data_IF_644434141590
#
_entry.id   IF_644434141590
#
_cell.length_a   1.000
_cell.length_b   1.000
_cell.length_c   1.000
_cell.angle_alpha   90.00
_cell.angle_beta   90.00
_cell.angle_gamma   90.00
#
_symmetry.space_group_name_H-M   'P 1'
#
loop_
_entity.id
_entity.type
_entity.pdbx_description
1 polymer ?
#
# COMPACT_ATOMS: atom_id res chain seq x y z
N UNK A 1 17.47 -17.91 -11.12
CA UNK A 1 17.91 -17.49 -9.77
C UNK A 1 17.24 -16.39 -8.71
N UNK A 2 17.09 -16.97 -7.25
CA UNK A 2 16.29 -16.26 -6.57
C UNK A 2 17.02 -15.32 -6.14
N UNK A 3 16.66 -14.22 -6.95
CA UNK A 3 17.20 -12.76 -6.02
C UNK A 3 16.59 -12.57 -5.03
N UNK A 4 17.04 -13.14 -3.83
CA UNK A 4 15.84 -12.51 -2.37
C UNK A 4 16.33 -10.69 -2.41
N UNK A 5 14.79 -10.42 -2.29
CA UNK A 5 14.51 -8.47 -2.32
C UNK A 5 15.15 -8.59 -1.10
N UNK A 6 16.31 -7.43 -1.01
CA UNK A 6 17.08 -7.60 0.44
C UNK A 6 16.19 -6.41 1.64
N UNK A 7 16.06 -6.97 2.13
CA UNK A 7 15.05 -6.33 3.31
C UNK A 7 15.96 -5.45 4.71
N UNK A 8 15.93 -3.70 4.30
CA UNK A 8 16.73 -2.80 5.57
C UNK A 8 16.23 -2.45 6.16
N UNK A 9 16.54 -2.69 7.11
CA UNK A 9 15.52 -1.87 8.48
C UNK A 9 16.47 -0.01 9.02
N UNK A 10 15.22 0.37 8.78
CA UNK A 10 15.66 1.72 9.21
C UNK A 10 14.86 2.80 10.53
N UNK A 11 15.41 3.14 11.01
CA UNK A 11 14.56 3.82 12.15
C UNK A 11 13.42 4.69 11.02
N UNK A 12 12.17 4.85 12.09
CA UNK A 12 10.92 5.83 11.18
C UNK A 12 11.56 7.16 10.87
N UNK A 13 12.14 7.80 11.34
CA UNK A 13 12.69 9.23 10.71
C UNK A 13 13.38 8.87 9.48
N UNK A 14 14.43 8.04 9.37
CA UNK A 14 15.61 8.25 8.25
C UNK A 14 14.24 7.36 6.88
N UNK A 15 13.19 6.47 7.38
CA UNK A 15 12.34 6.56 6.44
C UNK A 15 11.85 7.80 5.69
N UNK A 16 11.21 8.89 6.68
CA UNK A 16 10.75 9.67 6.04
C UNK A 16 11.41 10.67 5.60
N UNK A 17 12.92 10.69 5.99
CA UNK A 17 13.75 11.75 5.30
C UNK A 17 14.26 11.06 4.02
N UNK A 18 14.08 10.10 4.03
CA UNK A 18 14.04 9.22 2.25
C UNK A 18 13.55 9.31 1.69
N UNK A 19 11.88 9.31 1.81
CA UNK A 19 10.49 8.78 0.88
C UNK A 19 10.27 11.12 1.39
N UNK A 20 9.94 11.18 1.79
CA UNK A 20 9.29 12.18 2.14
C UNK A 20 10.37 13.61 2.58
N UNK A 21 11.01 14.40 1.93
CA UNK A 21 12.84 14.85 2.97
C UNK A 21 11.69 16.27 3.02
N UNK A 22 10.57 16.76 3.18
CA UNK A 22 9.84 18.08 3.77
C UNK A 22 9.24 17.44 5.16
N UNK A 23 9.02 16.31 5.49
CA UNK A 23 8.23 15.69 6.40
C UNK A 23 8.23 16.37 7.78
N UNK A 24 9.75 16.97 8.01
CA UNK A 24 9.65 17.62 9.58
C UNK A 24 9.18 18.82 9.37
N UNK A 25 8.68 19.77 8.69
CA UNK A 25 7.87 21.06 8.52
C UNK A 25 6.52 20.92 8.85
N UNK A 26 5.98 19.14 8.34
CA UNK A 26 4.52 19.41 8.29
C UNK A 26 3.96 19.66 10.03
N UNK A 27 3.27 20.39 10.32
CA UNK A 27 2.77 20.63 11.55
C UNK A 27 1.56 19.49 12.04
N UNK A 28 1.87 18.67 12.83
CA UNK A 28 1.02 17.52 13.49
C UNK A 28 -0.45 17.59 13.59
N UNK A 29 -0.76 18.84 13.73
CA UNK A 29 -2.64 19.35 13.34
C UNK A 29 -3.03 18.63 12.12
N UNK A 30 -2.21 19.05 10.95
CA UNK A 30 -3.18 18.36 9.51
C UNK A 30 -3.16 17.10 9.96
N UNK A 31 -2.71 15.92 10.88
CA UNK A 31 -2.83 14.55 10.97
C UNK A 31 -2.81 13.56 11.91
N UNK A 32 -2.73 14.53 13.40
CA UNK A 32 -3.58 14.02 14.50
C UNK A 32 -4.59 14.57 14.82
N UNK A 33 -5.30 14.70 13.99
CA UNK A 33 -7.27 14.85 14.19
C UNK A 33 -7.77 14.15 14.67
N UNK A 34 -7.52 12.97 13.67
CA UNK A 34 -7.98 11.38 13.76
C UNK A 34 -7.26 10.28 14.63
N UNK A 35 -7.82 10.25 15.52
CA UNK A 35 -7.35 9.10 16.14
C UNK A 35 -7.59 7.85 15.62
N UNK A 36 -6.79 6.47 15.61
CA UNK A 36 -6.92 5.45 15.71
C UNK A 36 -7.35 4.43 16.53
N UNK A 37 -8.98 3.92 16.34
CA UNK A 37 -9.64 3.20 17.65
C UNK A 37 -8.41 1.54 17.30
N UNK A 38 -7.61 1.17 17.92
CA UNK A 38 -7.03 -0.06 17.89
C UNK A 38 -7.72 -1.36 18.65
N UNK A 39 -8.90 -0.89 19.21
CA UNK A 39 -9.92 -1.88 19.81
C UNK A 39 -9.55 -3.94 18.69
N UNK A 40 -9.61 -3.34 17.97
CA UNK A 40 -9.52 -4.50 17.24
C UNK A 40 -8.65 -5.12 16.96
N UNK A 41 -7.33 -4.51 16.86
CA UNK A 41 -5.64 -4.63 16.42
C UNK A 41 -5.18 -5.24 17.26
N UNK A 42 -5.79 -5.66 18.82
CA UNK A 42 -5.49 -6.14 20.15
C UNK A 42 -4.81 -7.53 20.05
N UNK A 43 -5.38 -7.69 19.12
CA UNK A 43 -5.17 -10.25 18.77
C UNK A 43 -6.27 -10.72 19.21
N UNK A 44 -7.15 -10.26 18.87
CA UNK A 44 -8.77 -11.62 19.36
C UNK A 44 -9.45 -10.99 18.12
N UNK A 45 -9.30 -10.17 17.81
CA UNK A 45 -10.48 -10.17 16.29
C UNK A 45 -10.05 -10.90 14.74
N UNK A 46 -10.67 -11.03 14.09
CA UNK A 46 -10.22 -11.76 12.40
C UNK A 46 -9.42 -10.71 11.75
N UNK A 47 -8.73 -11.20 11.03
CA UNK A 47 -8.02 -10.24 10.46
C UNK A 47 -8.97 -8.98 9.93
N UNK A 48 -9.58 -9.80 8.85
CA UNK A 48 -10.47 -8.48 8.01
C UNK A 48 -11.37 -8.06 8.65
N UNK A 49 -11.65 -8.51 10.47
CA UNK A 49 -12.50 -7.30 11.17
C UNK A 49 -11.76 -5.53 11.13
N UNK A 50 -10.65 -6.21 11.44
CA UNK A 50 -9.93 -4.81 11.20
C UNK A 50 -10.03 -3.92 10.06
N UNK A 51 -10.45 -3.91 9.15
CA UNK A 51 -10.24 -3.36 8.13
C UNK A 51 -11.17 -2.37 8.01
N UNK A 52 -12.40 -2.14 8.54
CA UNK A 52 -13.22 -0.94 8.77
C UNK A 52 -12.58 0.01 9.57
N UNK A 53 -11.73 0.23 10.36
CA UNK A 53 -11.50 1.40 11.20
C UNK A 53 -9.82 1.63 11.03
N UNK A 54 -9.26 0.42 10.14
CA UNK A 54 -8.42 1.46 9.20
C UNK A 54 -8.46 2.16 7.99
N UNK A 55 -9.41 1.57 7.48
CA UNK A 55 -9.60 1.94 6.22
C UNK A 55 -10.34 3.55 6.92
N UNK A 56 -11.35 3.67 7.87
CA UNK A 56 -12.01 5.03 8.15
C UNK A 56 -10.73 5.84 8.33
N UNK A 57 -9.72 5.62 9.45
CA UNK A 57 -8.47 6.21 9.89
C UNK A 57 -7.70 6.79 8.64
N UNK A 58 -7.29 5.97 8.05
CA UNK A 58 -6.56 6.37 6.83
C UNK A 58 -7.35 7.37 5.69
N UNK A 59 -8.52 7.43 5.35
CA UNK A 59 -9.31 8.22 4.65
C UNK A 59 -9.60 9.43 5.27
N UNK A 60 -9.84 9.48 6.47
CA UNK A 60 -10.15 10.94 7.54
C UNK A 60 -8.57 11.59 7.51
N UNK A 61 -7.48 10.80 7.91
CA UNK A 61 -6.14 11.43 7.65
C UNK A 61 -5.75 13.06 6.57
N UNK A 62 -5.59 14.03 7.41
CA UNK A 62 -5.60 15.24 6.14
C UNK A 62 -6.89 15.77 5.86
N UNK A 63 -7.77 15.73 6.36
CA UNK A 63 -8.48 16.84 6.28
C UNK A 63 -9.46 17.75 4.93
N UNK A 64 -9.32 16.90 3.73
CA UNK A 64 -9.43 18.18 2.85
C UNK A 64 -9.11 17.61 1.25
N UNK A 65 -7.78 16.66 1.11
CA UNK A 65 -7.87 15.99 0.59
C UNK A 65 -8.60 14.59 -0.15
N UNK A 66 -9.48 14.69 -1.46
CA UNK A 66 -10.05 13.26 -1.68
C UNK A 66 -9.47 12.94 -3.38
N UNK A 67 -8.01 13.76 -2.75
CA UNK A 67 -7.27 12.97 -4.28
C UNK A 67 -6.97 11.35 -4.24
N UNK A 68 -7.24 10.58 -2.79
CA UNK A 68 -7.05 9.50 -2.52
C UNK A 68 -7.72 8.85 -1.81
N UNK A 69 -7.90 7.13 -1.95
CA UNK A 69 -9.46 6.58 -1.20
C UNK A 69 -8.85 5.30 -0.76
N UNK A 70 -8.33 4.90 0.43
CA UNK A 70 -8.21 3.41 0.67
C UNK A 70 -9.32 2.23 0.64
N UNK A 71 -9.21 1.20 0.32
CA UNK A 71 -10.03 0.27 -0.11
C UNK A 71 -9.53 -1.03 0.39
N UNK A 72 -11.04 -2.03 0.73
CA UNK A 72 -10.70 -3.11 1.09
C UNK A 72 -10.86 -3.96 0.53
N UNK A 73 -9.90 -4.68 -0.35
CA UNK A 73 -9.59 -5.43 -1.88
C UNK A 73 -9.46 -6.85 -1.79
N UNK A 74 -9.76 -7.42 -0.30
CA UNK A 74 -9.20 -8.79 0.34
C UNK A 74 -10.24 -10.32 -0.41
N UNK A 75 -11.66 -9.55 -0.55
CA UNK A 75 -12.13 -10.88 -0.90
C UNK A 75 -12.29 -11.38 -1.79
N UNK A 76 -12.00 -11.09 -3.32
CA UNK A 76 -11.23 -11.34 -4.59
C UNK A 76 -9.92 -11.52 -5.32
N UNK A 77 -10.15 -12.44 -6.14
CA UNK A 77 -8.54 -12.26 -6.80
C UNK A 77 -8.59 -11.08 -7.74
N UNK A 78 -7.77 -10.50 -8.00
CA UNK A 78 -7.13 -9.79 -9.24
C UNK A 78 -7.51 -10.51 -10.57
N UNK A 79 -8.48 -10.58 -11.16
CA UNK A 79 -8.86 -11.15 -12.47
C UNK A 79 -7.87 -10.67 -13.53
N UNK A 80 -7.65 -9.47 -13.40
CA UNK A 80 -6.48 -8.97 -14.59
C UNK A 80 -4.98 -9.90 -14.42
N UNK A 81 -4.69 -10.28 -13.69
CA UNK A 81 -3.91 -11.49 -13.34
C UNK A 81 -4.06 -12.88 -13.93
N UNK A 82 -5.32 -13.26 -14.18
CA UNK A 82 -5.48 -14.73 -14.59
C UNK A 82 -5.80 -15.71 -13.71
N UNK A 83 -4.95 -16.93 -13.61
CA UNK A 83 -4.95 -17.63 -12.62
C UNK A 83 -4.30 -17.55 -11.34
N UNK A 84 -3.76 -16.11 -11.68
CA UNK A 84 -3.10 -15.15 -10.28
C UNK A 84 -4.59 -15.55 -9.30
N UNK A 85 -3.44 -15.90 -7.85
CA UNK A 85 -5.30 -15.55 -6.60
C UNK A 85 -4.97 -14.55 -5.63
N UNK A 86 -3.40 -14.32 -5.63
CA UNK A 86 -3.28 -12.86 -4.55
C UNK A 86 -4.34 -11.84 -4.46
N UNK A 87 -4.63 -11.96 -3.02
CA UNK A 87 -5.59 -10.61 -2.53
C UNK A 87 -4.60 -9.79 -1.91
N UNK A 88 -4.42 -8.36 -1.92
CA UNK A 88 -3.80 -7.76 -0.95
C UNK A 88 -5.10 -7.40 -0.08
N UNK A 89 -4.76 -6.68 0.93
CA UNK A 89 -5.50 -6.43 2.35
C UNK A 89 -6.27 -5.24 1.39
N UNK A 90 -5.42 -4.42 2.06
CA UNK A 90 -5.67 -2.95 1.95
C UNK A 90 -5.03 -2.37 0.41
N UNK A 91 -5.96 -1.57 -0.40
CA UNK A 91 -4.91 -0.95 -1.34
C UNK A 91 -5.86 0.81 -1.34
N UNK A 92 -5.00 1.49 -1.75
CA UNK A 92 -4.89 2.91 -1.54
C UNK A 92 -5.40 3.64 -3.08
N UNK A 93 -6.39 4.29 -3.52
CA UNK A 93 -6.43 4.37 -4.97
C UNK A 93 -6.38 5.56 -5.34
N UNK A 94 -6.10 6.44 -6.52
CA UNK A 94 -6.65 7.69 -7.06
C UNK A 94 -8.11 7.62 -6.95
N UNK A 95 -8.75 9.02 -6.56
CA UNK A 95 -10.14 8.95 -6.64
C UNK A 95 -10.79 9.51 -8.04
N UNK A 96 -9.80 9.86 -8.76
CA UNK A 96 -10.42 10.56 -10.33
C UNK A 96 -10.79 10.12 -10.75
N UNK A 97 -12.09 10.31 -11.58
CA UNK A 97 -12.99 9.22 -12.48
C UNK A 97 -12.16 8.17 -13.65
N UNK A 98 -11.13 8.54 -13.80
CA UNK A 98 -10.72 7.47 -14.79
C UNK A 98 -9.79 6.29 -13.75
N UNK A 99 -9.46 6.91 -12.67
CA UNK A 99 -8.70 5.63 -11.57
C UNK A 99 -9.96 4.79 -11.21
N UNK A 100 -10.95 5.76 -10.74
CA UNK A 100 -12.49 5.28 -10.27
C UNK A 100 -13.13 3.76 -10.73
N UNK A 101 -12.71 4.04 -12.48
CA UNK A 101 -13.83 3.01 -13.10
C UNK A 101 -13.21 1.78 -13.16
N UNK A 102 -11.85 1.21 -12.49
CA UNK A 102 -10.98 0.10 -12.25
C UNK A 102 -11.40 -0.47 -10.89
N UNK A 103 -11.37 0.45 -9.58
CA UNK A 103 -11.84 -0.49 -8.38
C UNK A 103 -13.27 -0.03 -7.88
N UNK A 104 -14.20 0.97 -8.30
CA UNK A 104 -15.42 1.45 -8.20
C UNK A 104 -16.55 0.61 -9.11
N UNK A 105 -16.48 -0.65 -8.91
CA UNK A 105 -17.48 -1.08 -10.47
C UNK A 105 -19.13 -0.91 -9.53
N UNK A 106 -20.12 -0.81 -9.97
CA UNK A 106 -21.19 -0.64 -9.75
C UNK A 106 -22.10 -2.07 -9.69
N UNK A 107 -21.30 -3.09 -10.33
CA UNK A 107 -21.43 -4.16 -10.25
C UNK A 107 -21.08 -5.13 -9.71
N UNK A 108 -20.31 -4.72 -8.57
CA UNK A 108 -19.41 -5.62 -7.66
C UNK A 108 -20.41 -5.89 -6.41
N UNK A 109 -20.09 -7.22 -6.25
CA UNK A 109 -20.58 -7.41 -5.35
C UNK A 109 -20.23 -8.27 -3.95
N UNK A 110 -20.20 -7.72 -2.90
CA UNK A 110 -19.07 -8.53 -2.02
C UNK A 110 -19.37 -10.02 -1.56
N UNK A 111 -18.49 -10.75 -1.15
CA UNK A 111 -18.65 -11.67 -1.52
C UNK A 111 -19.12 -12.36 -0.18
N UNK A 112 -19.88 -13.79 -0.30
CA UNK A 112 -20.70 -14.20 0.99
C UNK A 112 -20.13 -14.03 2.51
N UNK A 113 -18.82 -14.15 2.54
CA UNK A 113 -18.23 -13.90 3.83
C UNK A 113 -17.87 -12.32 4.44
N UNK A 114 -17.93 -11.31 3.53
CA UNK A 114 -17.80 -10.11 3.75
C UNK A 114 -18.88 -9.73 4.59
N UNK A 115 -18.23 -9.33 5.67
CA UNK A 115 -19.11 -8.96 6.82
C UNK A 115 -19.75 -7.56 6.49
N UNK A 116 -21.35 -6.95 6.89
CA UNK A 116 -21.69 -6.10 6.35
C UNK A 116 -20.76 -4.30 7.00
N UNK A 117 -20.06 -4.44 8.19
CA UNK A 117 -19.93 -3.46 8.36
C UNK A 117 -17.94 -3.35 7.49
N UNK A 118 -17.50 -4.36 6.84
CA UNK A 118 -16.78 -4.13 5.57
C UNK A 118 -17.48 -3.61 3.90
N UNK A 119 -18.75 -3.92 4.03
CA UNK A 119 -19.25 -3.72 2.49
C UNK A 119 -19.30 -2.66 1.92
N UNK A 120 -19.77 -1.19 2.65
CA UNK A 120 -19.19 0.07 2.46
C UNK A 120 -17.73 0.26 2.18
N UNK A 121 -16.47 -0.04 2.70
CA UNK A 121 -15.24 -0.20 2.33
C UNK A 121 -14.96 -0.66 1.28
N UNK A 122 -15.66 -1.87 0.62
CA UNK A 122 -15.05 -2.63 -0.22
C UNK A 122 -14.72 -2.25 -1.68
N UNK A 123 -13.65 -2.30 -2.34
CA UNK A 123 -13.49 -2.95 -3.72
C UNK A 123 -13.20 -3.43 -4.83
N UNK A 124 -13.33 -3.16 -6.00
CA UNK A 124 -12.57 -4.52 -7.00
C UNK A 124 -11.31 -4.64 -6.57
N UNK A 125 -10.51 -5.67 -6.45
CA UNK A 125 -9.00 -6.36 -6.28
C UNK A 125 -8.63 -5.96 -7.58
N UNK A 126 -7.50 -4.69 -7.83
CA UNK A 126 -6.83 -3.82 -8.89
C UNK A 126 -5.59 -3.61 -8.64
N UNK A 127 -4.51 -4.62 -8.09
CA UNK A 127 -3.30 -4.22 -7.23
C UNK A 127 -2.65 -3.28 -7.97
N UNK A 128 -2.73 -3.62 -9.53
CA UNK A 128 -2.05 -2.91 -10.56
C UNK A 128 -1.83 -1.36 -10.68
N UNK A 129 -3.15 -0.82 -10.09
CA UNK A 129 -3.96 0.14 -10.26
C UNK A 129 -3.59 0.87 -8.94
N UNK A 130 -3.24 0.78 -7.74
CA UNK A 130 -3.06 0.91 -6.37
C UNK A 130 -1.93 2.18 -6.18
N UNK A 131 -1.54 3.15 -5.61
CA UNK A 131 -0.66 4.32 -5.19
C UNK A 131 0.02 3.89 -4.23
N UNK A 132 -0.50 2.77 -3.15
CA UNK A 132 -0.01 2.02 -2.44
C UNK A 132 -0.63 0.87 -1.52
N UNK A 133 0.34 0.28 -1.18
CA UNK A 133 -0.41 -1.43 -0.93
C UNK A 133 -0.61 -1.43 0.72
N UNK A 134 -1.77 -2.11 1.47
CA UNK A 134 -1.71 -2.51 2.83
C UNK A 134 -1.79 -3.52 3.06
N UNK A 135 -0.72 -4.43 3.89
CA UNK A 135 -0.88 -5.73 4.19
C UNK A 135 -1.38 -6.38 5.67
N UNK A 136 -2.74 -6.71 6.34
CA UNK A 136 -2.57 -6.65 7.63
C UNK A 136 -2.44 -8.01 7.97
N UNK A 137 -1.61 -8.58 9.38
CA UNK A 137 -1.40 -9.71 9.89
C UNK A 137 -2.34 -9.49 11.68
N UNK A 138 -2.93 -10.57 11.59
CA UNK A 138 -3.70 -10.70 13.17
C UNK A 138 -2.55 -11.95 13.82
N UNK A 139 -2.53 -13.15 13.14
CA UNK A 139 -1.55 -14.36 13.68
C UNK A 139 -0.97 -14.65 13.64
N UNK A 140 0.27 -15.05 14.59
CA UNK A 140 1.41 -14.92 15.35
C UNK A 140 2.04 -15.20 14.11
N UNK A 141 2.20 -16.76 13.42
CA UNK A 141 2.75 -17.40 12.82
C UNK A 141 2.92 -16.42 11.08
N UNK A 142 1.99 -15.76 10.98
CA UNK A 142 2.39 -14.91 10.13
C UNK A 142 2.88 -13.79 10.06
N UNK A 143 3.35 -13.63 10.89
CA UNK A 143 4.48 -12.20 10.95
C UNK A 143 5.76 -12.13 10.17
N UNK A 144 5.17 -11.31 9.26
CA UNK A 144 6.42 -11.02 7.79
C UNK A 144 7.67 -10.26 8.76
N UNK A 145 7.28 -9.85 9.96
CA UNK A 145 8.56 -8.45 10.04
C UNK A 145 8.54 -8.49 12.00
N UNK A 146 9.74 -8.71 12.55
CA UNK A 146 9.85 -8.51 13.95
C UNK A 146 8.90 -6.63 14.71
N UNK A 147 7.94 -7.16 15.73
CA UNK A 147 7.64 -5.80 15.84
C UNK A 147 8.28 -5.29 17.39
N UNK A 148 9.13 -5.90 18.34
CA UNK A 148 9.36 -5.39 19.32
C UNK A 148 11.05 -5.74 18.92
N UNK A 149 12.06 -4.98 19.83
CA UNK A 149 13.40 -5.37 19.82
C UNK A 149 13.95 -6.17 20.69
N UNK A 150 12.85 -7.39 20.55
CA UNK A 150 13.30 -8.45 21.39
C UNK A 150 13.18 -9.39 20.25
N UNK A 151 12.70 -9.20 18.87
CA UNK A 151 12.13 -10.19 17.74
C UNK A 151 13.33 -9.92 17.00
N UNK A 152 13.68 -10.88 16.17
CA UNK A 152 14.57 -11.01 14.89
C UNK A 152 13.98 -9.88 14.04
N UNK A 153 14.33 -8.65 13.59
CA UNK A 153 13.83 -7.77 12.31
C UNK A 153 12.99 -8.97 11.11
N UNK A 154 13.76 -9.87 10.71
CA UNK A 154 13.31 -10.56 9.45
C UNK A 154 12.95 -12.58 10.64
N UNK A 155 11.75 -12.36 10.64
CA UNK A 155 11.82 -14.23 11.11
C UNK A 155 11.43 -15.20 10.31
N UNK A 156 12.16 -16.35 10.66
CA UNK A 156 12.32 -16.97 9.86
C UNK A 156 11.63 -18.15 9.40
N UNK A 157 10.43 -18.04 10.12
CA UNK A 157 8.98 -19.42 9.74
C UNK A 157 8.86 -18.89 8.44
N UNK A 158 9.01 -20.18 7.63
CA UNK A 158 8.26 -20.28 6.29
C UNK A 158 6.97 -19.33 5.78
N UNK A 159 5.63 -18.86 6.73
CA UNK A 159 4.57 -18.29 7.06
C UNK A 159 5.01 -16.70 6.85
N UNK A 160 6.35 -16.23 8.11
CA UNK A 160 6.73 -15.16 7.42
C UNK A 160 7.02 -14.52 6.17
N UNK A 161 8.16 -16.09 5.75
CA UNK A 161 8.63 -15.40 4.29
C UNK A 161 7.72 -15.51 3.15
N UNK A 162 6.63 -16.16 3.65
CA UNK A 162 5.13 -16.28 2.75
C UNK A 162 4.99 -14.51 2.84
N UNK A 163 4.24 -13.76 4.00
CA UNK A 163 3.82 -12.81 4.42
C UNK A 163 5.04 -11.55 3.37
N UNK A 164 6.28 -12.03 3.87
CA UNK A 164 6.96 -11.27 2.94
C UNK A 164 7.34 -11.09 1.41
N UNK A 165 7.46 -12.17 1.05
CA UNK A 165 6.93 -12.70 -0.87
C UNK A 165 5.76 -12.09 -1.17
N UNK A 166 4.70 -12.04 -0.08
CA UNK A 166 3.04 -11.10 -0.68
C UNK A 166 3.14 -9.89 -1.17
N UNK A 167 4.01 -9.11 0.22
CA UNK A 167 3.84 -7.53 -0.02
C UNK A 167 4.85 -7.61 -1.22
N UNK A 168 6.09 -7.87 -2.04
CA UNK A 168 7.18 -8.18 -2.99
C UNK A 168 6.58 -8.66 -4.17
N UNK A 169 5.35 -9.42 -4.09
CA UNK A 169 4.59 -9.96 -5.09
C UNK A 169 4.00 -8.63 -5.21
N UNK A 170 3.01 -8.07 -4.61
CA UNK A 170 2.14 -6.99 -4.95
C UNK A 170 2.63 -5.72 -5.22
N UNK A 171 4.19 -5.34 -4.66
CA UNK A 171 4.87 -4.52 -4.96
C UNK A 171 5.10 -4.34 -6.63
N UNK A 172 5.64 -5.65 -6.82
CA UNK A 172 6.17 -6.13 -8.23
C UNK A 172 5.15 -6.15 -9.48
N UNK A 173 3.74 -6.30 -9.25
CA UNK A 173 2.56 -5.99 -10.09
C UNK A 173 2.16 -4.79 -10.18
N UNK A 174 2.16 -3.46 -9.24
CA UNK A 174 2.21 -2.06 -9.16
C UNK A 174 3.62 -1.72 -10.06
N UNK A 175 4.94 -2.28 -9.92
CA UNK A 175 5.95 -1.20 -10.49
C UNK A 175 5.64 -2.46 -12.04
N UNK A 176 5.12 -3.32 -12.29
CA UNK A 176 5.13 -3.46 -13.88
C UNK A 176 4.42 -2.82 -14.71
N UNK A 177 3.10 -2.35 -13.49
CA UNK A 177 2.05 -1.58 -14.67
C UNK A 177 1.67 -0.52 -14.81
N UNK A 178 2.59 0.00 -13.78
CA UNK A 178 2.77 1.51 -13.71
C UNK A 178 4.57 1.80 -13.15
N UNK A 179 4.91 2.86 -14.21
CA UNK A 179 5.79 3.71 -14.28
C UNK A 179 6.36 3.96 -13.63
N UNK A 180 7.13 3.38 -12.32
CA UNK A 180 7.46 3.97 -11.08
C UNK A 180 9.15 3.22 -11.19
N UNK A 181 9.62 4.03 -9.82
CA UNK A 181 11.01 3.97 -9.56
C UNK A 181 11.07 3.07 -7.75
N UNK A 182 9.77 3.20 -7.69
CA UNK A 182 10.06 2.54 -6.20
C UNK A 182 7.76 2.51 -5.67
N UNK A 183 7.65 1.95 -5.15
CA UNK A 183 6.30 1.54 -4.40
C UNK A 183 6.23 2.06 -2.91
N UNK A 184 5.30 2.54 -2.24
CA UNK A 184 4.78 2.94 -0.54
C UNK A 184 3.82 1.82 -0.51
N UNK A 185 4.32 1.04 0.64
CA UNK A 185 3.45 0.25 1.47
C UNK A 185 3.39 0.70 2.67
N UNK A 186 2.16 -0.09 3.42
CA UNK A 186 2.51 -0.26 4.96
C UNK A 186 2.05 -1.74 4.89
N UNK A 187 2.60 -1.92 6.47
CA UNK A 187 2.31 -3.47 7.01
C UNK A 187 1.83 -3.45 8.33
N UNK A 188 0.36 -3.81 9.27
CA UNK A 188 -0.05 -3.67 9.73
C UNK A 188 -0.10 -5.14 10.72
N UNK A 189 0.55 -5.26 11.78
CA UNK A 189 0.74 -6.72 12.90
C UNK A 189 -0.07 -6.35 14.30
N UNK A 190 -0.76 -6.66 14.67
CA UNK A 190 -2.14 -6.09 15.28
C UNK A 190 -1.79 -4.81 16.04
N UNK A 191 -1.54 -4.27 16.69
CA UNK A 191 -0.74 -2.88 16.91
C UNK A 191 0.23 -2.01 17.11
N UNK A 192 0.93 -2.73 16.03
CA UNK A 192 2.23 -2.45 15.31
C UNK A 192 1.65 -2.07 13.99
N UNK A 193 2.75 -1.43 13.26
CA UNK A 193 2.42 -0.89 11.93
C UNK A 193 4.31 -0.09 11.54
N UNK A 194 4.60 -1.57 10.00
CA UNK A 194 5.96 -0.92 9.14
C UNK A 194 5.57 -0.28 8.27
N UNK A 195 6.17 1.14 7.97
CA UNK A 195 6.14 1.41 6.30
C UNK A 195 7.53 0.97 5.46
N UNK A 196 6.78 0.81 4.36
CA UNK A 196 7.48 -0.12 3.36
C UNK A 196 7.84 0.98 2.01
N UNK A 197 9.29 1.29 1.11
CA UNK A 197 9.23 1.38 0.22
C UNK A 197 10.05 0.09 -0.38
N UNK A 198 9.60 -0.03 -1.49
CA UNK A 198 9.86 -0.99 -2.66
C UNK A 198 10.85 -0.59 -3.89
N UNK A 199 11.20 -0.75 -4.19
CA UNK A 199 12.12 -0.72 -5.48
C UNK A 199 12.55 -2.21 -5.90
N UNK A 200 13.01 -2.00 -7.32
CA UNK A 200 13.50 -3.42 -7.68
C UNK A 200 14.64 -4.16 -6.95
N UNK A 201 15.18 -3.94 -6.91
CA UNK A 201 16.44 -4.46 -5.78
C UNK A 201 16.34 -4.36 -4.40
N UNK A 202 15.99 -3.85 -3.46
CA UNK A 202 15.57 -4.14 -2.21
C UNK A 202 14.32 -3.24 -1.87
N UNK A 203 14.29 -3.55 -0.65
CA UNK A 203 12.66 -3.17 0.52
C UNK A 203 13.56 -2.47 1.73
N UNK A 204 13.44 -1.47 1.68
CA UNK A 204 13.32 -0.21 3.31
C UNK A 204 12.56 -0.20 3.83
N UNK A 205 12.39 -0.96 5.28
CA UNK A 205 11.61 -1.37 6.03
C UNK A 205 11.76 0.13 7.22
N UNK A 206 10.79 0.76 7.70
CA UNK A 206 10.81 0.90 9.55
C UNK A 206 10.60 0.47 10.38
N UNK A 207 11.69 1.10 11.34
CA UNK A 207 11.37 0.27 12.41
C UNK A 207 9.91 0.00 12.94
N UNK A 208 9.28 -0.59 13.53
CA UNK A 208 7.93 -0.56 14.24
C UNK A 208 7.54 0.62 14.80
N UNK A 209 6.16 1.01 14.65
CA UNK A 209 5.27 2.23 15.31
C UNK A 209 4.28 1.35 15.99
N UNK A 210 4.56 1.63 17.26
CA UNK A 210 3.58 1.00 18.12
C UNK A 210 2.22 2.23 17.94
N UNK A 211 0.86 1.24 17.49
CA UNK A 211 -0.25 2.23 17.05
C UNK A 211 -0.80 2.42 18.17
N UNK A 212 -0.87 1.88 19.86
CA UNK A 212 -1.23 2.51 20.86
C UNK A 212 -0.46 3.52 21.11
N UNK A 213 0.54 3.70 21.30
CA UNK A 213 1.03 5.37 21.54
C UNK A 213 1.69 6.14 20.80
N UNK A 214 1.79 5.80 19.58
CA UNK A 214 2.25 6.82 18.44
C UNK A 214 1.60 6.56 16.96
N UNK A 215 -0.18 5.95 16.84
CA UNK A 215 -0.55 6.54 16.34
C UNK A 215 -0.34 7.52 14.94
N UNK A 216 -0.39 8.57 15.23
CA UNK A 216 0.09 10.11 14.54
C UNK A 216 1.33 9.43 14.16
N UNK A 217 2.37 8.97 14.56
CA UNK A 217 3.42 8.63 13.38
C UNK A 217 2.94 7.56 11.86
N UNK A 218 2.00 7.06 12.23
CA UNK A 218 1.00 6.18 11.40
C UNK A 218 0.40 7.08 10.19
N UNK A 219 -0.38 8.00 10.99
CA UNK A 219 -1.34 9.49 10.44
C UNK A 219 -0.40 10.06 9.87
N UNK A 220 0.86 10.52 10.07
CA UNK A 220 1.63 11.63 9.43
C UNK A 220 2.21 10.81 7.71
N UNK A 221 2.55 9.51 7.55
CA UNK A 221 2.75 8.78 6.31
C UNK A 221 1.33 9.15 5.38
N UNK A 222 0.05 8.29 6.03
CA UNK A 222 -0.77 9.07 5.43
C UNK A 222 -1.17 10.34 4.85
N UNK A 223 -0.67 11.15 5.62
CA UNK A 223 -1.21 12.93 5.27
C UNK A 223 0.08 13.09 4.27
N UNK A 224 1.39 12.38 4.20
CA UNK A 224 2.32 12.58 3.48
C UNK A 224 2.39 12.26 1.93
N UNK A 225 1.63 10.69 1.99
CA UNK A 225 1.18 10.15 1.10
C UNK A 225 0.42 11.10 0.15
N UNK A 226 -0.43 11.47 0.82
CA UNK A 226 -1.88 12.39 0.38
C UNK A 226 -1.53 13.50 -0.18
N UNK A 227 -0.33 14.39 0.02
CA UNK A 227 0.29 15.61 -0.30
C UNK A 227 1.35 16.01 -0.99
N UNK A 228 1.58 14.74 -1.44
CA UNK A 228 2.78 14.44 -2.11
C UNK A 228 3.03 14.51 -3.40
N UNK A 229 4.04 15.07 -4.15
CA UNK A 229 4.06 15.61 -5.80
C UNK A 229 4.35 14.06 -6.66
N UNK A 230 3.80 13.42 -7.43
CA UNK A 230 3.66 12.00 -8.20
C UNK A 230 5.08 11.45 -8.10
N UNK A 231 5.97 12.15 -8.08
CA UNK A 231 7.17 11.98 -7.76
C UNK A 231 8.01 11.33 -6.78
N UNK A 232 7.61 12.09 -5.80
CA UNK A 232 7.35 11.48 -3.43
C UNK A 232 6.35 10.33 -3.74
N UNK A 233 5.54 9.90 -4.84
CA UNK A 233 5.21 8.59 -4.61
C UNK A 233 5.77 7.21 -5.65
N UNK A 234 6.81 7.37 -6.13
CA UNK A 234 6.96 6.69 -6.80
C UNK A 234 7.63 6.76 -8.10
N UNK A 235 6.29 7.42 -8.96
CA UNK A 235 5.74 7.68 -10.34
C UNK A 235 7.15 8.32 -10.97
N UNK A 236 7.76 7.66 -12.00
CA UNK A 236 9.21 7.82 -12.84
C UNK A 236 8.45 9.65 -13.40
N UNK A 237 9.19 10.31 -13.39
CA UNK A 237 8.93 11.71 -13.96
C UNK A 237 9.24 12.03 -15.23
N UNK A 238 10.05 10.70 -16.14
CA UNK A 238 10.74 11.04 -17.40
C UNK A 238 10.12 9.92 -18.02
N UNK A 239 8.60 9.15 -17.39
CA UNK A 239 7.76 8.42 -18.57
C UNK A 239 6.76 9.58 -18.69
N UNK A 240 6.33 9.63 -20.11
CA UNK A 240 5.45 10.06 -20.88
C UNK A 240 4.45 9.36 -21.28
N UNK A 241 3.04 9.63 -20.93
CA UNK A 241 1.78 9.02 -21.64
C UNK A 241 1.61 8.81 -23.27
N UNK A 242 2.01 7.37 -24.08
CA UNK A 242 1.49 7.85 -25.23
C UNK A 242 0.15 8.38 -25.45
N UNK A 243 -0.19 9.44 -26.73
CA UNK A 243 -0.61 10.26 -27.04
C UNK A 243 -2.05 9.60 -27.62
N UNK A 244 -3.27 9.60 -27.31
CA UNK A 244 -4.60 8.61 -27.40
C UNK A 244 -4.59 8.24 -29.12
N UNK A 245 -3.75 8.99 -29.94
CA UNK A 245 -3.52 8.49 -31.46
C UNK A 245 -2.12 8.26 -31.76
N UNK A 246 -1.84 7.47 -31.05
CA UNK A 246 -0.60 6.93 -31.52
C UNK A 246 0.55 7.16 -33.07
N UNK A 247 -0.65 6.52 -34.21
CA UNK A 247 -0.50 6.23 -35.28
C UNK A 247 -0.24 7.70 -35.82
N UNK A 248 -0.40 8.79 -35.27
CA UNK A 248 0.33 10.44 -36.10
C UNK A 248 1.48 10.60 -34.87
N UNK A 249 2.13 9.99 -34.13
CA UNK A 249 2.74 10.18 -33.14
C UNK A 249 4.24 9.60 -33.98
N UNK A 250 5.26 10.78 -33.82
CA UNK A 250 6.91 10.13 -34.32
C UNK A 250 7.34 9.66 -33.49
N UNK A 251 7.31 9.38 -32.43
CA UNK A 251 8.48 8.41 -30.89
C UNK A 251 7.50 7.19 -31.12
N UNK A 252 5.98 6.94 -31.19
CA UNK A 252 5.59 5.87 -31.53
C UNK A 252 6.05 5.11 -32.30
N UNK A 253 5.83 5.72 -34.15
CA UNK A 253 6.41 4.84 -35.20
C UNK A 253 8.04 4.88 -34.83
N UNK A 254 8.94 5.30 -34.41
CA UNK A 254 10.13 4.91 -33.99
C UNK A 254 10.16 3.84 -32.99
N UNK A 255 9.22 3.18 -31.92
CA UNK A 255 9.25 2.68 -31.17
C UNK A 255 8.57 0.83 -32.02
N UNK A 256 7.80 1.25 -32.87
CA UNK A 256 7.29 -0.38 -33.30
C UNK A 256 8.16 -0.56 -34.37
N UNK A 257 9.26 0.90 -35.10
CA UNK A 257 9.95 -0.05 -36.43
C UNK A 257 11.46 -0.15 -35.09
N UNK A 258 11.60 0.13 -33.83
CA UNK A 258 12.80 -0.40 -33.33
C UNK A 258 12.04 -2.12 -32.80
N UNK A 259 11.02 -2.42 -32.70
CA UNK A 259 10.14 -3.27 -32.17
C UNK A 259 10.39 -4.69 -32.97
N UNK A 260 10.46 -4.38 -34.02
CA UNK A 260 10.32 -5.13 -35.62
C UNK A 260 12.22 -5.83 -36.16
#
# INVERSE_FOLDING_TARGET
MSEQSTFIEVSVEAFFDTVFPKHSSIRSTLYDSVELDTSLLKGHALEVDTYPSLIEFINNVGSGTKKYQCMDVADWADFALGKDTRRADLSIFKSDPASKKFWCDPKFEPGDKCSEARRPHTARNCVSQAVCGGEVKMKSDKNGFGMTGKEPFLPESQKAQQTRAQICGYAADILNHQQRTFVLMFYVYRTHARLLLVDRGAVLVSQPIDLEKNWAMFAKFFHCLKTAPVAGLGYDPTANMLPKDPGSNADYKALQEALT
#
